data_IF_764793012190
#
_entry.id   IF_764793012190
#
_cell.length_a   1.000
_cell.length_b   1.000
_cell.length_c   1.000
_cell.angle_alpha   90.00
_cell.angle_beta   90.00
_cell.angle_gamma   90.00
#
_symmetry.space_group_name_H-M   'P 1'
#
loop_
_entity.id
_entity.type
_entity.pdbx_description
1 polymer ?
#
# COMPACT_ATOMS: atom_id res chain seq x y z
N UNK A 1 19.40 7.39 -17.71
CA UNK A 1 18.64 8.27 -18.05
C UNK A 1 18.80 9.57 -18.16
N UNK A 2 19.06 10.25 -16.61
CA UNK A 2 19.26 11.37 -16.49
C UNK A 2 20.41 11.74 -17.11
N UNK A 3 21.57 11.23 -16.81
CA UNK A 3 23.13 11.50 -17.38
C UNK A 3 23.05 11.66 -19.20
N UNK A 4 21.95 10.82 -19.47
CA UNK A 4 22.50 11.20 -21.03
C UNK A 4 20.95 11.95 -21.76
N UNK A 5 19.43 12.02 -21.22
CA UNK A 5 18.58 12.68 -22.02
C UNK A 5 18.59 13.80 -21.10
N UNK A 6 19.22 14.49 -19.43
CA UNK A 6 19.03 15.54 -19.21
C UNK A 6 18.45 15.30 -18.12
N UNK A 7 18.49 16.50 -17.36
CA UNK A 7 17.62 16.35 -16.10
C UNK A 7 16.26 16.40 -16.24
N UNK A 8 15.41 16.20 -15.16
CA UNK A 8 13.90 16.28 -15.13
C UNK A 8 13.28 17.34 -14.60
N UNK A 9 11.97 17.96 -15.06
CA UNK A 9 11.57 17.24 -16.36
C UNK A 9 11.39 16.92 -17.76
N UNK A 10 11.78 16.48 -18.25
CA UNK A 10 11.87 16.02 -20.46
C UNK A 10 10.96 16.84 -20.59
N UNK A 11 11.16 16.91 -21.71
CA UNK A 11 10.07 17.35 -23.10
C UNK A 11 9.04 16.16 -22.85
N UNK A 12 7.89 16.47 -23.70
CA UNK A 12 6.89 16.01 -23.70
C UNK A 12 7.12 14.74 -25.10
N UNK A 13 7.48 15.24 -25.56
CA UNK A 13 8.08 14.33 -26.95
C UNK A 13 8.77 12.82 -26.70
N UNK A 14 9.69 13.13 -25.62
CA UNK A 14 10.23 11.89 -24.75
C UNK A 14 8.97 10.97 -24.15
N UNK A 15 8.17 11.52 -23.94
CA UNK A 15 6.81 10.48 -23.22
C UNK A 15 6.46 10.13 -24.73
N UNK A 16 6.12 10.82 -25.79
CA UNK A 16 5.39 10.74 -26.50
C UNK A 16 6.10 9.23 -27.20
N UNK A 17 7.70 9.37 -27.61
CA UNK A 17 8.49 8.37 -28.32
C UNK A 17 8.33 7.55 -27.61
N UNK A 18 8.50 7.33 -25.89
CA UNK A 18 8.44 6.13 -24.84
C UNK A 18 7.26 5.24 -25.09
N UNK A 19 6.02 5.81 -24.74
CA UNK A 19 4.70 4.89 -25.09
C UNK A 19 4.64 4.22 -26.48
N UNK A 20 4.83 5.52 -27.58
CA UNK A 20 5.56 4.59 -28.86
C UNK A 20 5.91 3.52 -28.64
N UNK A 21 7.05 3.65 -28.39
CA UNK A 21 7.53 2.24 -28.50
C UNK A 21 7.52 0.87 -27.69
N UNK A 22 7.12 1.64 -26.25
CA UNK A 22 6.41 0.40 -25.65
C UNK A 22 5.11 -0.30 -25.85
N UNK A 23 4.31 0.57 -26.56
CA UNK A 23 2.91 0.27 -27.30
C UNK A 23 3.44 -0.56 -28.64
N UNK A 24 4.26 -0.37 -29.24
CA UNK A 24 5.02 -1.18 -30.50
C UNK A 24 5.74 -2.37 -30.10
N UNK A 25 6.04 -2.14 -28.80
CA UNK A 25 6.95 -3.49 -28.49
C UNK A 25 5.85 -4.68 -27.69
N UNK A 26 4.47 -4.37 -27.55
CA UNK A 26 3.37 -5.23 -27.41
C UNK A 26 3.17 -5.44 -26.08
N UNK A 27 4.06 -4.12 -25.18
CA UNK A 27 3.27 -3.89 -23.70
C UNK A 27 1.48 -4.33 -23.93
N UNK A 28 1.22 -5.29 -22.27
CA UNK A 28 -0.10 -4.99 -21.82
C UNK A 28 -0.81 -3.80 -21.44
N UNK A 29 -0.57 -2.85 -21.14
CA UNK A 29 -0.62 -1.63 -20.57
C UNK A 29 0.30 -0.96 -19.81
N UNK A 30 0.89 0.20 -19.85
CA UNK A 30 1.60 1.36 -19.63
C UNK A 30 0.94 2.36 -18.93
N UNK A 31 1.29 2.66 -17.43
CA UNK A 31 0.97 3.40 -16.28
C UNK A 31 2.09 4.08 -16.28
N UNK A 32 1.81 5.53 -16.26
CA UNK A 32 2.64 6.46 -15.55
C UNK A 32 2.01 7.17 -14.09
N UNK A 33 3.07 6.95 -13.02
CA UNK A 33 3.31 7.34 -12.07
C UNK A 33 3.81 8.22 -11.69
N UNK A 34 3.64 9.62 -13.05
CA UNK A 34 3.92 10.68 -13.44
C UNK A 34 2.53 11.99 -13.28
N UNK A 35 2.98 13.13 -12.91
CA UNK A 35 1.66 13.79 -12.84
C UNK A 35 2.33 15.15 -13.73
N UNK A 36 1.31 15.44 -15.05
CA UNK A 36 1.91 16.51 -15.90
C UNK A 36 0.82 18.04 -15.78
N UNK A 37 0.77 18.68 -14.97
CA UNK A 37 -0.23 19.40 -14.45
C UNK A 37 -0.21 20.94 -14.75
N UNK A 38 0.86 20.95 -16.00
CA UNK A 38 1.11 22.24 -16.59
C UNK A 38 1.88 22.14 -17.82
N UNK A 39 0.84 22.77 -18.81
CA UNK A 39 1.53 22.66 -20.43
C UNK A 39 3.12 22.24 -20.42
N UNK A 40 3.76 21.80 -21.67
CA UNK A 40 5.03 21.56 -21.60
C UNK A 40 5.77 23.28 -21.96
N UNK A 41 6.63 23.91 -20.95
CA UNK A 41 7.33 25.17 -21.72
C UNK A 41 8.11 25.11 -22.54
N UNK A 42 8.40 23.31 -22.79
CA UNK A 42 9.72 23.04 -23.85
C UNK A 42 9.80 23.14 -25.46
N UNK A 43 10.17 24.44 -25.48
CA UNK A 43 10.55 24.31 -27.44
C UNK A 43 11.45 23.60 -27.65
N UNK A 44 11.46 22.84 -28.61
CA UNK A 44 12.64 21.86 -29.29
C UNK A 44 13.57 22.76 -29.90
N UNK A 45 14.74 23.28 -29.47
CA UNK A 45 15.26 24.11 -30.18
C UNK A 45 15.59 23.48 -31.57
N UNK A 46 15.83 21.93 -31.69
CA UNK A 46 16.13 21.47 -32.99
C UNK A 46 14.89 21.46 -34.43
N UNK A 47 13.60 21.59 -33.66
CA UNK A 47 12.72 21.91 -34.41
C UNK A 47 12.64 23.14 -35.07
N UNK A 48 13.30 24.64 -33.86
CA UNK A 48 13.43 25.77 -34.48
C UNK A 48 14.18 25.97 -35.68
N UNK A 49 15.44 25.23 -35.47
CA UNK A 49 16.52 25.07 -36.49
C UNK A 49 15.87 24.17 -37.18
N UNK A 50 15.33 23.32 -37.57
CA UNK A 50 14.87 23.00 -38.84
C UNK A 50 14.01 23.66 -39.61
N UNK A 51 13.22 24.49 -39.47
CA UNK A 51 12.39 25.40 -39.71
C UNK A 51 12.94 26.86 -39.78
N UNK A 52 14.13 26.90 -39.49
CA UNK A 52 15.33 28.19 -39.89
C UNK A 52 15.90 27.27 -41.10
N UNK A 53 16.37 25.86 -40.76
CA UNK A 53 16.72 25.61 -42.19
C UNK A 53 16.20 25.25 -43.87
N UNK A 54 14.73 24.72 -43.29
CA UNK A 54 13.57 24.22 -44.32
C UNK A 54 12.74 25.77 -45.13
N UNK A 55 12.96 26.86 -44.40
CA UNK A 55 12.21 27.72 -44.91
C UNK A 55 12.93 29.34 -44.94
N UNK A 56 12.79 29.90 -46.07
CA UNK A 56 13.64 30.98 -46.58
C UNK A 56 13.40 32.48 -45.63
N UNK A 57 13.73 32.55 -44.32
CA UNK A 57 13.47 33.24 -43.39
C UNK A 57 12.90 34.51 -43.76
N UNK A 58 13.29 35.68 -44.88
CA UNK A 58 13.03 36.32 -45.22
C UNK A 58 11.68 37.03 -45.71
N UNK A 59 10.79 36.10 -45.50
CA UNK A 59 9.27 37.04 -45.80
C UNK A 59 8.22 36.24 -44.64
N UNK A 60 8.60 35.35 -43.48
CA UNK A 60 8.14 35.26 -42.34
C UNK A 60 7.35 35.95 -41.58
N UNK A 61 5.87 36.79 -41.56
CA UNK A 61 5.33 37.71 -40.35
C UNK A 61 5.81 36.54 -39.24
N UNK A 62 5.58 37.47 -37.98
CA UNK A 62 5.51 37.46 -36.92
C UNK A 62 4.26 36.09 -36.33
N UNK A 63 2.84 35.97 -36.88
CA UNK A 63 1.94 35.36 -37.11
C UNK A 63 1.80 34.19 -37.30
N UNK A 64 3.05 33.81 -38.61
CA UNK A 64 2.77 32.69 -39.56
C UNK A 64 4.12 31.88 -38.54
N UNK A 65 5.41 32.60 -38.24
CA UNK A 65 6.45 32.09 -37.13
C UNK A 65 5.47 31.35 -35.65
N UNK A 66 4.53 31.97 -35.44
CA UNK A 66 4.01 31.61 -34.11
C UNK A 66 3.00 30.42 -34.41
N UNK A 67 2.20 30.44 -35.36
CA UNK A 67 1.09 29.20 -35.59
C UNK A 67 2.15 27.86 -36.08
N UNK A 68 3.24 28.25 -37.10
CA UNK A 68 3.99 27.17 -36.89
C UNK A 68 4.65 26.43 -35.91
N UNK A 69 5.04 27.21 -34.78
CA UNK A 69 5.61 26.64 -33.70
C UNK A 69 4.31 26.41 -32.99
N UNK A 70 3.37 26.70 -32.89
CA UNK A 70 2.34 25.83 -32.12
C UNK A 70 1.98 24.70 -33.02
N UNK A 71 2.46 24.74 -34.24
CA UNK A 71 1.85 23.16 -35.15
C UNK A 71 3.06 21.91 -35.07
N UNK A 72 4.12 23.40 -35.23
CA UNK A 72 5.16 21.94 -34.99
C UNK A 72 6.22 21.31 -33.63
N UNK A 73 5.82 22.70 -32.77
CA UNK A 73 6.21 22.04 -31.22
C UNK A 73 5.30 22.16 -30.11
N UNK A 74 3.91 21.76 -30.71
CA UNK A 74 3.49 21.22 -29.32
C UNK A 74 3.57 19.60 -28.97
N UNK A 75 4.55 19.64 -28.17
CA UNK A 75 5.02 18.38 -27.49
C UNK A 75 3.91 18.17 -26.60
N UNK A 76 3.03 18.56 -25.84
CA UNK A 76 1.58 18.18 -25.52
C UNK A 76 0.75 17.42 -26.52
N UNK A 77 0.18 18.07 -27.53
CA UNK A 77 -0.08 17.09 -28.70
C UNK A 77 0.19 16.23 -28.94
N UNK A 78 1.19 16.24 -29.48
CA UNK A 78 2.16 15.06 -29.45
C UNK A 78 1.96 14.01 -28.44
N UNK A 79 2.23 14.36 -27.41
CA UNK A 79 2.20 13.12 -26.16
C UNK A 79 0.51 12.52 -26.00
N UNK A 80 -0.40 13.53 -26.30
CA UNK A 80 -1.74 13.05 -26.11
C UNK A 80 -2.25 12.60 -27.21
N UNK A 81 -1.84 12.40 -28.40
CA UNK A 81 -1.73 11.69 -29.63
C UNK A 81 -1.12 10.35 -29.66
N UNK A 82 -0.01 9.88 -28.90
CA UNK A 82 0.37 8.57 -28.60
C UNK A 82 0.15 8.12 -27.60
N UNK A 83 -0.74 8.73 -26.82
CA UNK A 83 -1.81 8.35 -25.35
C UNK A 83 -2.64 7.45 -26.22
N UNK A 84 -3.52 8.72 -27.22
CA UNK A 84 -4.67 8.10 -27.56
C UNK A 84 -4.65 6.84 -28.71
N UNK A 85 -3.57 6.97 -29.34
CA UNK A 85 -3.21 5.85 -30.57
C UNK A 85 -2.81 4.45 -29.73
N UNK A 86 -2.52 4.56 -28.46
CA UNK A 86 -2.05 3.26 -27.99
C UNK A 86 -3.10 2.66 -27.19
N UNK A 87 -4.00 2.94 -26.81
CA UNK A 87 -4.83 2.48 -26.66
C UNK A 87 -4.68 1.61 -24.67
N UNK A 88 -3.75 2.26 -24.28
CA UNK A 88 -3.44 1.18 -23.31
C UNK A 88 -2.53 2.21 -22.34
N UNK A 89 -2.66 3.46 -22.05
CA UNK A 89 -1.90 4.58 -20.95
C UNK A 89 -2.92 4.22 -19.87
N UNK A 90 -2.50 4.27 -18.40
CA UNK A 90 -3.11 4.49 -17.39
C UNK A 90 -2.59 5.71 -16.93
N UNK A 91 -3.05 7.17 -16.51
CA UNK A 91 -2.65 8.30 -15.65
C UNK A 91 -2.53 8.17 -14.47
N UNK A 92 -1.64 8.42 -14.05
CA UNK A 92 -1.74 8.84 -12.13
C UNK A 92 -2.17 10.37 -12.01
N UNK A 93 -2.95 10.34 -10.91
CA UNK A 93 -3.28 11.24 -10.10
C UNK A 93 -3.19 11.94 -8.82
N UNK A 94 -2.73 12.85 -7.99
CA UNK A 94 -2.64 12.73 -6.74
C UNK A 94 -4.15 13.06 -5.90
N UNK A 95 -4.28 12.63 -4.96
CA UNK A 95 -5.65 13.26 -3.98
C UNK A 95 -5.14 13.86 -2.89
N UNK A 96 -5.94 15.19 -2.79
CA UNK A 96 -5.88 15.96 -1.57
C UNK A 96 -7.10 15.61 -0.26
N UNK A 97 -6.50 15.41 0.52
CA UNK A 97 -7.59 14.79 1.93
C UNK A 97 -7.33 16.34 2.70
N UNK A 98 -8.25 15.96 3.74
CA UNK A 98 -8.72 17.14 4.35
C UNK A 98 -7.48 17.37 5.56
N UNK A 99 -7.48 18.75 5.51
CA UNK A 99 -6.30 19.37 5.83
C UNK A 99 -4.81 19.30 5.04
N UNK A 100 -4.66 18.71 3.50
CA UNK A 100 -3.53 18.59 3.13
C UNK A 100 -3.49 20.07 2.28
N UNK A 101 -4.38 20.60 1.99
CA UNK A 101 -4.48 22.29 1.12
C UNK A 101 -5.03 23.74 2.30
N UNK A 102 -4.18 24.24 2.47
CA UNK A 102 -4.66 25.57 3.35
C UNK A 102 -5.71 26.74 2.27
N UNK A 103 -6.49 26.63 2.26
CA UNK A 103 -7.39 27.35 1.04
C UNK A 103 -9.01 26.36 1.02
N UNK A 104 -9.95 27.82 0.83
CA UNK A 104 -11.58 27.25 0.51
C UNK A 104 -10.98 26.31 -0.61
N UNK A 105 -11.96 25.31 -0.77
CA UNK A 105 -11.85 24.15 -2.04
C UNK A 105 -13.06 24.77 -2.83
N UNK A 106 -12.58 25.27 -3.87
CA UNK A 106 -13.55 25.78 -4.98
C UNK A 106 -14.18 24.83 -5.79
N UNK A 107 -15.78 24.88 -5.38
CA UNK A 107 -16.73 24.02 -5.96
C UNK A 107 -16.54 23.79 -7.49
N UNK A 108 -16.37 24.53 -8.08
CA UNK A 108 -16.28 24.61 -9.43
C UNK A 108 -15.01 23.94 -10.25
N UNK A 109 -14.17 24.19 -9.51
CA UNK A 109 -12.65 23.34 -9.83
C UNK A 109 -12.99 21.62 -9.71
N UNK A 110 -13.70 21.11 -8.22
CA UNK A 110 -14.52 20.44 -7.63
C UNK A 110 -15.11 19.07 -8.86
N UNK A 111 -15.81 20.34 -9.08
CA UNK A 111 -17.33 19.60 -10.17
C UNK A 111 -16.11 19.11 -11.53
N UNK A 112 -15.55 20.18 -11.87
CA UNK A 112 -14.81 19.69 -13.34
C UNK A 112 -13.96 18.70 -13.17
N UNK A 113 -13.08 18.75 -11.77
CA UNK A 113 -12.30 17.16 -11.50
C UNK A 113 -13.58 16.19 -11.19
N UNK A 114 -14.23 16.43 -11.20
CA UNK A 114 -15.07 15.17 -11.20
C UNK A 114 -15.86 14.89 -12.62
N UNK A 115 -16.23 15.55 -13.82
CA UNK A 115 -16.28 15.61 -14.78
C UNK A 115 -15.02 14.89 -15.45
N UNK A 116 -13.56 14.97 -15.38
CA UNK A 116 -12.74 14.57 -15.87
C UNK A 116 -12.28 13.48 -15.05
N UNK A 117 -12.59 12.81 -13.96
CA UNK A 117 -12.78 11.68 -13.66
C UNK A 117 -13.44 10.64 -13.85
N UNK A 118 -14.79 10.71 -14.39
CA UNK A 118 -16.35 10.09 -14.47
C UNK A 118 -16.00 8.92 -15.18
N UNK A 119 -14.95 9.08 -16.42
CA UNK A 119 -14.62 7.34 -16.99
C UNK A 119 -13.93 6.84 -16.18
N UNK A 120 -12.84 6.91 -14.95
CA UNK A 120 -12.05 6.27 -14.14
C UNK A 120 -13.11 5.82 -12.90
N UNK A 121 -14.66 5.96 -12.38
CA UNK A 121 -14.62 5.39 -11.06
C UNK A 121 -15.29 4.18 -11.31
N UNK A 122 -15.21 3.38 -10.51
CA UNK A 122 -15.77 2.03 -10.30
C UNK A 122 -17.12 2.18 -11.14
N UNK A 123 -17.03 0.67 -11.98
CA UNK A 123 -18.23 0.98 -13.32
C UNK A 123 -19.54 -0.26 -12.25
N UNK A 124 -18.79 -1.01 -11.48
CA UNK A 124 -20.00 -1.73 -10.38
C UNK A 124 -20.03 -1.10 -8.79
N UNK A 125 -21.13 -0.84 -8.24
CA UNK A 125 -20.96 0.22 -7.41
C UNK A 125 -22.41 -0.57 -6.70
N UNK A 126 -22.07 -1.59 -5.28
CA UNK A 126 -23.63 -1.75 -4.96
C UNK A 126 -23.72 -1.19 -3.16
N UNK A 127 -24.66 -0.49 -3.36
CA UNK A 127 -24.66 0.19 -1.76
C UNK A 127 -26.03 -0.41 -0.99
N UNK A 128 -25.36 -0.75 0.47
CA UNK A 128 -26.39 -1.57 1.56
C UNK A 128 -26.57 -0.87 2.67
N UNK A 129 -25.89 0.15 2.66
CA UNK A 129 -25.76 1.62 3.74
C UNK A 129 -27.27 2.47 3.29
N UNK A 130 -27.79 2.97 4.48
CA UNK A 130 -29.01 4.10 4.61
C UNK A 130 -28.25 5.27 4.51
N UNK A 131 -29.07 6.26 4.00
CA UNK A 131 -29.27 7.87 4.01
C UNK A 131 -28.95 8.31 5.89
N UNK A 132 -27.26 8.59 6.36
CA UNK A 132 -27.21 8.47 7.54
C UNK A 132 -26.43 7.23 8.30
N UNK A 133 -25.86 6.31 7.73
CA UNK A 133 -25.20 5.57 7.68
C UNK A 133 -23.93 6.17 8.06
N UNK A 134 -22.71 6.32 9.30
CA UNK A 134 -21.64 6.54 9.04
C UNK A 134 -20.64 5.70 8.64
N UNK A 135 -20.34 5.47 7.55
CA UNK A 135 -19.64 4.49 6.56
C UNK A 135 -17.98 5.36 6.80
N UNK A 136 -17.15 4.20 7.21
CA UNK A 136 -15.79 4.56 7.42
C UNK A 136 -15.05 4.75 5.94
N UNK A 137 -15.77 4.96 4.82
CA UNK A 137 -14.87 5.24 3.82
C UNK A 137 -14.20 7.00 3.77
N UNK A 138 -12.62 6.74 3.06
CA UNK A 138 -11.59 7.66 2.83
C UNK A 138 -12.23 8.63 1.94
N UNK A 139 -12.37 9.75 2.62
CA UNK A 139 -12.97 11.03 1.64
C UNK A 139 -11.72 11.62 1.23
N UNK A 140 -12.04 12.21 -0.31
CA UNK A 140 -10.94 12.82 -1.14
C UNK A 140 -11.47 14.38 -1.44
N UNK A 141 -10.93 15.09 -0.98
CA UNK A 141 -11.04 16.89 -1.48
C UNK A 141 -11.44 17.56 -2.62
N UNK A 142 -10.34 17.22 -3.45
CA UNK A 142 -9.46 17.76 -4.58
C UNK A 142 -8.75 16.44 -5.24
N UNK A 143 -8.71 16.21 -6.63
CA UNK A 143 -7.72 15.69 -7.37
C UNK A 143 -6.45 16.41 -8.13
N UNK A 144 -5.32 16.06 -7.59
CA UNK A 144 -4.62 17.09 -8.82
C UNK A 144 -3.92 16.31 -9.90
N UNK A 145 -4.77 16.50 -11.32
CA UNK A 145 -4.83 15.74 -12.94
C UNK A 145 -3.66 16.51 -13.55
N UNK A 146 -3.09 15.67 -14.36
CA UNK A 146 -2.86 16.34 -15.39
C UNK A 146 -3.71 17.34 -16.23
N UNK A 147 -3.20 17.45 -17.26
CA UNK A 147 -3.70 18.70 -17.98
C UNK A 147 -4.81 17.74 -19.03
N UNK A 148 -5.83 18.40 -19.42
CA UNK A 148 -7.32 17.93 -19.81
C UNK A 148 -6.90 16.84 -21.26
N UNK A 149 -5.58 17.49 -22.05
CA UNK A 149 -5.87 17.03 -23.24
C UNK A 149 -4.76 15.68 -22.83
N UNK A 150 -4.29 15.15 -21.89
CA UNK A 150 -3.85 14.19 -21.32
C UNK A 150 -4.82 12.39 -20.81
N UNK A 151 -5.60 13.36 -20.13
CA UNK A 151 -7.10 12.61 -19.09
C UNK A 151 -8.14 12.19 -20.35
N UNK A 152 -7.94 13.00 -21.36
CA UNK A 152 -8.90 12.65 -22.25
C UNK A 152 -8.38 11.87 -23.08
N UNK A 153 -7.21 11.55 -23.54
CA UNK A 153 -6.69 10.80 -24.13
C UNK A 153 -6.08 9.42 -23.90
N UNK A 154 -6.55 9.15 -22.41
CA UNK A 154 -5.96 8.13 -21.51
C UNK A 154 -7.72 7.18 -21.57
N UNK A 155 -6.95 5.59 -21.11
CA UNK A 155 -8.11 5.16 -20.83
C UNK A 155 -8.63 4.86 -19.82
N UNK A 156 -7.78 5.47 -18.90
CA UNK A 156 -8.28 5.55 -17.60
C UNK A 156 -7.33 6.32 -16.73
N UNK A 157 -7.48 6.56 -15.00
CA UNK A 157 -6.83 7.14 -14.83
C UNK A 157 -6.81 7.01 -13.26
N UNK A 158 -5.83 7.02 -12.51
CA UNK A 158 -6.02 5.87 -10.69
C UNK A 158 -5.13 7.37 -9.80
N UNK A 159 -5.61 7.42 -8.93
CA UNK A 159 -4.47 7.86 -7.90
C UNK A 159 -3.46 7.35 -7.04
N UNK A 160 -2.37 7.94 -6.84
CA UNK A 160 -1.07 7.61 -6.84
C UNK A 160 -0.61 7.61 -5.69
N UNK A 161 -1.75 8.53 -4.85
CA UNK A 161 -1.34 8.66 -3.22
C UNK A 161 -1.32 7.56 -2.32
N UNK A 162 -0.38 7.17 -1.60
CA UNK A 162 -0.50 6.28 -0.48
C UNK A 162 -0.23 6.98 0.60
N UNK A 163 -1.15 6.42 2.25
CA UNK A 163 -1.20 7.00 2.91
C UNK A 163 -0.02 6.33 3.94
N UNK A 164 0.69 6.84 4.69
CA UNK A 164 1.65 6.68 5.50
C UNK A 164 0.91 6.49 7.31
N UNK A 165 1.55 5.10 7.60
CA UNK A 165 0.96 4.93 9.26
C UNK A 165 1.51 5.92 10.03
N UNK A 166 1.34 6.09 11.18
CA UNK A 166 1.64 7.29 12.33
C UNK A 166 3.38 7.06 12.84
N UNK A 167 3.98 5.70 12.10
CA UNK A 167 5.59 5.17 11.95
C UNK A 167 6.04 6.07 10.59
N UNK A 168 5.22 6.89 9.87
CA UNK A 168 5.79 7.12 8.45
C UNK A 168 5.54 6.23 7.48
N UNK A 169 5.74 5.13 7.67
CA UNK A 169 5.57 3.55 6.95
C UNK A 169 4.45 3.85 6.07
N UNK A 170 4.34 3.40 4.37
CA UNK A 170 3.57 2.44 4.01
C UNK A 170 3.41 1.41 4.48
N UNK A 171 2.28 1.14 4.57
CA UNK A 171 1.85 -0.79 4.44
C UNK A 171 0.65 -0.72 3.81
N UNK A 172 -0.19 -0.03 4.31
CA UNK A 172 -1.74 0.25 3.51
C UNK A 172 -1.68 0.94 2.43
N UNK A 173 -2.52 0.49 1.56
CA UNK A 173 -3.39 1.04 0.02
C UNK A 173 -4.15 1.38 0.63
N UNK A 174 -5.87 2.42 0.14
CA UNK A 174 -7.01 3.10 0.23
C UNK A 174 -6.84 2.19 -1.23
N UNK A 175 -8.03 1.29 -1.28
CA UNK A 175 -8.34 0.43 -2.46
C UNK A 175 -9.45 1.42 -3.15
N UNK A 176 -10.21 2.55 -2.07
CA UNK A 176 -11.35 2.87 -2.76
C UNK A 176 -11.39 3.96 -1.86
N UNK A 177 -11.48 5.41 -2.55
CA UNK A 177 -11.46 6.63 -2.50
C UNK A 177 -12.62 7.43 -2.54
N UNK A 178 -13.56 8.15 -1.74
CA UNK A 178 -14.78 8.83 -2.44
C UNK A 178 -14.67 10.11 -2.87
N UNK A 179 -14.96 10.83 -3.76
CA UNK A 179 -15.06 12.32 -3.81
C UNK A 179 -16.72 12.65 -4.42
N UNK A 180 -17.62 13.04 -3.33
CA UNK A 180 -18.88 13.36 -4.23
C UNK A 180 -19.50 12.15 -3.53
N UNK A 181 -20.15 11.55 -4.74
CA UNK A 181 -21.26 10.48 -4.88
C UNK A 181 -20.35 9.47 -5.05
N UNK A 182 -19.08 9.40 -5.70
CA UNK A 182 -18.49 8.82 -6.49
C UNK A 182 -16.97 7.53 -5.78
N UNK A 183 -16.85 6.67 -6.23
CA UNK A 183 -15.78 6.31 -5.75
C UNK A 183 -14.83 5.87 -7.27
N UNK A 184 -13.75 6.00 -6.46
CA UNK A 184 -12.54 5.95 -7.22
C UNK A 184 -11.36 5.07 -6.87
N UNK A 185 -10.84 3.99 -7.77
CA UNK A 185 -10.32 2.80 -7.67
C UNK A 185 -8.18 3.57 -7.75
N UNK A 186 -7.59 2.88 -7.15
CA UNK A 186 -6.07 3.43 -7.11
C UNK A 186 -5.48 3.34 -8.48
N UNK A 187 -4.66 3.72 -9.00
CA UNK A 187 -3.75 3.48 -9.47
C UNK A 187 -2.87 2.00 -10.36
N UNK A 188 -2.81 1.37 -9.31
CA UNK A 188 -2.60 -0.13 -9.59
C UNK A 188 -3.74 -0.67 -9.52
N UNK A 189 -4.95 -0.93 -9.24
CA UNK A 189 -6.22 -1.68 -10.01
C UNK A 189 -6.66 -0.94 -11.39
N UNK A 190 -6.45 -0.03 -11.34
CA UNK A 190 -6.43 0.76 -13.00
C UNK A 190 -5.71 0.02 -13.80
N UNK A 191 -4.68 -0.34 -13.72
CA UNK A 191 -3.38 -0.95 -14.42
C UNK A 191 -3.99 -2.39 -14.55
N UNK A 192 -4.57 -2.83 -13.55
CA UNK A 192 -4.79 -4.44 -13.40
C UNK A 192 -6.13 -4.46 -14.65
N UNK A 193 -7.20 -3.58 -14.07
CA UNK A 193 -8.33 -3.36 -14.72
C UNK A 193 -8.13 -3.35 -16.51
N UNK A 194 -7.27 -2.51 -16.71
CA UNK A 194 -6.90 -2.40 -18.41
C UNK A 194 -6.03 -3.30 -19.09
N UNK A 195 -5.26 -4.19 -18.43
CA UNK A 195 -4.26 -5.08 -18.60
C UNK A 195 -4.93 -6.31 -18.67
N UNK A 196 -6.52 -6.50 -17.56
CA UNK A 196 -6.97 -7.94 -17.50
C UNK A 196 -8.32 -7.79 -18.22
N UNK A 197 -8.73 -6.16 -19.10
CA UNK A 197 -10.22 -5.81 -19.08
C UNK A 197 -11.58 -6.49 -18.21
N UNK A 198 -11.33 -6.87 -16.89
CA UNK A 198 -11.82 -7.49 -15.86
C UNK A 198 -12.36 -6.77 -15.42
N UNK A 199 -14.02 -6.52 -14.86
CA UNK A 199 -14.91 -5.42 -14.44
C UNK A 199 -14.13 -5.13 -12.90
N UNK A 200 -14.32 -4.15 -12.58
CA UNK A 200 -14.21 -3.70 -10.84
C UNK A 200 -15.33 -3.33 -10.59
N UNK A 201 -15.65 -4.44 -9.25
CA UNK A 201 -16.90 -4.12 -8.49
C UNK A 201 -16.41 -3.91 -7.25
N UNK A 202 -17.21 -2.62 -6.04
CA UNK A 202 -17.15 -2.45 -5.12
C UNK A 202 -18.57 -2.91 -4.42
N UNK A 203 -18.78 -3.55 -3.39
CA UNK A 203 -20.08 -3.48 -2.18
C UNK A 203 -19.88 -2.61 -1.15
N UNK A 204 -20.43 -2.00 -1.05
CA UNK A 204 -20.63 -1.08 0.50
C UNK A 204 -21.78 -1.55 1.45
N UNK A 205 -21.80 -2.08 2.78
CA UNK A 205 -22.26 -2.47 3.77
C UNK A 205 -22.52 -1.11 4.64
N UNK A 206 -23.08 -0.94 5.85
CA UNK A 206 -23.56 0.23 6.98
C UNK A 206 -22.23 0.35 7.62
N UNK A 207 -21.42 -1.39 7.75
CA UNK A 207 -20.05 -1.00 8.19
C UNK A 207 -18.75 -0.92 7.67
N UNK A 208 -19.09 -0.08 6.30
CA UNK A 208 -17.87 -0.01 5.45
C UNK A 208 -17.90 -1.05 4.70
N UNK A 209 -16.72 -1.50 3.53
CA UNK A 209 -16.19 -2.27 2.51
C UNK A 209 -16.54 -3.85 2.64
N UNK A 210 -17.50 -4.38 2.14
CA UNK A 210 -17.97 -5.91 2.47
C UNK A 210 -17.43 -6.43 1.54
N UNK A 211 -17.15 -6.41 -0.02
CA UNK A 211 -16.62 -6.59 -1.14
C UNK A 211 -15.73 -6.00 -1.63
N UNK A 212 -14.30 -6.26 -2.19
CA UNK A 212 -13.97 -5.16 -3.45
C UNK A 212 -13.38 -6.45 -4.15
N UNK A 213 -13.76 -6.05 -5.77
CA UNK A 213 -13.47 -7.44 -6.56
C UNK A 213 -12.80 -7.35 -8.33
N UNK A 214 -11.98 -7.68 -9.02
CA UNK A 214 -11.73 -7.56 -10.23
C UNK A 214 -11.93 -9.06 -10.58
N UNK A 215 -13.07 -8.67 -11.71
CA UNK A 215 -13.70 -10.08 -12.18
C UNK A 215 -14.55 -10.90 -10.84
N UNK A 216 -13.96 -12.45 -10.80
CA UNK A 216 -14.13 -13.03 -9.90
C UNK A 216 -13.64 -13.24 -8.30
N UNK A 217 -12.59 -12.75 -8.33
CA UNK A 217 -11.68 -12.12 -7.23
C UNK A 217 -11.89 -11.41 -6.71
N UNK A 218 -11.93 -12.20 -5.16
CA UNK A 218 -12.26 -11.32 -4.23
C UNK A 218 -11.10 -10.27 -3.33
N UNK A 219 -10.30 -9.22 -3.16
CA UNK A 219 -9.43 -8.79 -2.72
C UNK A 219 -10.15 -8.37 -1.15
N UNK A 220 -8.75 -8.86 0.15
CA UNK A 220 -9.03 -8.03 1.28
C UNK A 220 -8.79 -7.03 1.41
N UNK A 221 -9.46 -6.47 2.08
CA UNK A 221 -9.26 -4.95 2.71
C UNK A 221 -10.27 -4.76 4.02
N UNK A 222 -9.71 -3.55 4.62
CA UNK A 222 -10.51 -3.41 6.16
C UNK A 222 -11.94 -2.59 5.85
N UNK A 223 -12.92 -2.09 6.63
CA UNK A 223 -13.69 -1.69 6.71
C UNK A 223 -13.85 -0.31 5.98
N UNK A 224 -12.61 0.72 6.03
CA UNK A 224 -12.25 1.24 4.82
C UNK A 224 -11.77 1.88 4.32
N UNK A 225 -12.03 0.16 3.25
CA UNK A 225 -11.03 -0.36 2.01
C UNK A 225 -9.74 -0.02 1.73
N UNK A 226 -9.47 -0.06 2.87
CA UNK A 226 -7.60 -0.18 2.92
C UNK A 226 -7.30 -1.78 2.62
N UNK A 227 -6.28 -2.03 1.79
CA UNK A 227 -5.35 -3.12 1.80
C UNK A 227 -3.78 -2.75 2.50
N UNK A 228 -3.80 -3.94 2.79
CA UNK A 228 -2.53 -4.57 3.13
C UNK A 228 -1.45 -5.26 1.95
N UNK A 229 -0.59 -3.82 1.79
CA UNK A 229 0.90 -4.64 0.74
C UNK A 229 1.76 -5.93 1.31
N UNK A 230 1.43 -6.33 0.50
CA UNK A 230 2.50 -7.65 0.90
C UNK A 230 3.84 -7.68 -0.15
N UNK A 231 4.92 -6.83 0.66
CA UNK A 231 6.06 -6.25 0.27
C UNK A 231 6.78 -7.60 -0.60
N UNK A 232 7.21 -7.87 -1.51
CA UNK A 232 8.02 -8.83 -2.18
C UNK A 232 9.93 -8.93 -1.51
N UNK A 233 9.90 -7.58 -1.27
CA UNK A 233 11.67 -7.57 -1.01
C UNK A 233 11.79 -6.10 -0.67
N UNK A 234 13.31 -5.47 -0.47
CA UNK A 234 13.96 -4.35 -0.61
C UNK A 234 13.85 -3.22 -2.28
N UNK A 235 13.90 -2.40 -2.33
CA UNK A 235 14.11 -1.61 -3.43
C UNK A 235 15.02 -2.16 -4.89
N UNK A 236 14.23 -1.96 -6.01
CA UNK A 236 14.60 -2.50 -6.96
C UNK A 236 14.47 -4.26 -6.68
N UNK A 237 13.70 -5.12 -6.30
CA UNK A 237 13.11 -6.37 -6.36
C UNK A 237 12.33 -6.21 -8.16
N UNK A 238 11.89 -5.67 -8.25
CA UNK A 238 11.58 -5.34 -9.53
C UNK A 238 12.26 -5.60 -10.72
N UNK A 239 11.96 -6.12 -11.71
CA UNK A 239 12.95 -5.35 -13.40
C UNK A 239 13.13 -4.29 -13.72
N UNK A 240 13.99 -3.42 -13.76
CA UNK A 240 14.12 -2.19 -13.84
C UNK A 240 14.40 -1.87 -15.41
N UNK A 241 13.93 -1.13 -16.08
CA UNK A 241 14.88 -0.32 -17.40
C UNK A 241 15.19 1.15 -17.08
N UNK A 242 15.94 1.60 -18.00
CA UNK A 242 16.58 2.85 -18.53
C UNK A 242 15.12 3.18 -19.17
N UNK A 243 14.78 4.41 -19.10
CA UNK A 243 13.76 5.16 -19.99
C UNK A 243 14.58 5.48 -21.30
N UNK A 244 16.17 5.95 -20.90
CA UNK A 244 17.19 6.18 -22.21
C UNK A 244 17.03 5.33 -23.03
N UNK A 245 17.07 3.83 -22.05
CA UNK A 245 17.73 2.29 -23.37
C UNK A 245 16.67 2.01 -23.86
N UNK A 246 15.12 2.01 -23.23
CA UNK A 246 14.18 2.19 -24.17
C UNK A 246 14.02 3.21 -25.11
N UNK A 247 14.25 4.28 -25.07
CA UNK A 247 14.30 5.32 -25.82
C UNK A 247 15.14 5.35 -27.25
N UNK A 248 16.38 4.57 -26.71
CA UNK A 248 17.73 4.28 -27.70
C UNK A 248 17.35 2.65 -28.34
N UNK A 249 15.88 2.13 -28.24
CA UNK A 249 15.75 1.21 -29.18
C UNK A 249 16.62 -0.24 -28.29
N UNK A 250 17.81 -0.13 -27.20
CA UNK A 250 18.15 -1.26 -26.60
C UNK A 250 17.29 -2.28 -25.74
N UNK A 251 15.94 -1.78 -25.42
CA UNK A 251 15.44 -2.71 -24.26
C UNK A 251 14.06 -3.06 -25.87
N UNK A 252 13.51 -4.37 -26.09
CA UNK A 252 12.80 -4.57 -27.29
C UNK A 252 11.63 -5.58 -27.11
N UNK A 253 10.88 -5.61 -27.89
CA UNK A 253 9.77 -6.51 -27.70
C UNK A 253 9.97 -8.23 -26.36
N UNK A 254 10.62 -8.91 -26.38
CA UNK A 254 10.83 -9.78 -25.53
C UNK A 254 10.76 -9.43 -24.09
N UNK A 255 11.01 -7.91 -23.90
CA UNK A 255 11.04 -7.41 -22.56
C UNK A 255 9.57 -6.91 -21.98
N UNK A 256 9.48 -6.34 -23.17
CA UNK A 256 7.61 -5.51 -23.04
C UNK A 256 7.08 -6.40 -22.95
N UNK A 257 6.61 -7.46 -23.96
CA UNK A 257 5.42 -8.09 -24.52
C UNK A 257 4.57 -8.66 -23.59
N UNK A 258 3.42 -8.44 -23.29
CA UNK A 258 2.46 -8.48 -22.30
C UNK A 258 2.74 -8.86 -21.00
N UNK A 259 3.75 -7.55 -21.02
CA UNK A 259 4.00 -7.19 -19.41
C UNK A 259 3.14 -5.85 -19.05
N UNK A 260 2.98 -5.26 -18.16
CA UNK A 260 2.22 -4.42 -17.30
C UNK A 260 3.77 -3.43 -16.86
N UNK A 261 3.52 -2.64 -18.25
CA UNK A 261 4.78 -1.57 -17.38
C UNK A 261 4.63 -0.22 -16.60
N UNK A 262 5.59 -0.21 -15.57
CA UNK A 262 5.17 0.96 -14.88
C UNK A 262 6.34 2.22 -15.65
N UNK A 263 6.00 3.61 -15.86
CA UNK A 263 6.70 4.71 -15.79
C UNK A 263 6.65 5.47 -14.57
N UNK A 264 7.88 5.64 -13.79
CA UNK A 264 8.00 6.29 -12.87
C UNK A 264 9.41 6.98 -12.43
N UNK A 265 9.49 7.69 -11.72
CA UNK A 265 10.67 8.32 -10.82
C UNK A 265 11.59 7.41 -9.78
N UNK A 266 12.77 7.04 -10.21
CA UNK A 266 13.46 6.27 -9.15
C UNK A 266 14.77 6.54 -8.67
N UNK A 267 15.41 8.11 -9.43
CA UNK A 267 16.10 8.59 -9.23
C UNK A 267 16.39 9.39 -8.32
N UNK A 268 17.33 9.46 -7.20
CA UNK A 268 17.69 10.47 -6.42
C UNK A 268 17.60 12.20 -7.11
N UNK A 269 16.24 12.43 -7.22
CA UNK A 269 16.20 13.75 -7.24
C UNK A 269 14.84 14.45 -7.68
N UNK A 270 14.06 12.66 -8.31
CA UNK A 270 12.52 12.98 -8.53
C UNK A 270 12.02 12.70 -7.27
N UNK A 271 12.08 13.24 -5.92
CA UNK A 271 11.62 13.16 -5.09
C UNK A 271 10.20 12.21 -4.70
N UNK A 272 10.52 10.93 -5.44
CA UNK A 272 9.13 10.45 -4.94
C UNK A 272 9.80 8.75 -4.70
N UNK A 273 10.01 9.31 -3.35
CA UNK A 273 10.46 7.96 -2.41
C UNK A 273 9.55 7.98 -0.98
N UNK A 274 9.28 6.73 -0.85
CA UNK A 274 7.84 6.36 0.30
C UNK A 274 8.87 5.83 1.51
N UNK A 275 8.93 5.84 2.52
CA UNK A 275 9.35 4.42 3.65
C UNK A 275 8.51 3.60 3.46
N UNK A 276 8.92 2.26 3.10
CA UNK A 276 8.47 0.79 3.25
C UNK A 276 9.19 0.22 4.69
N UNK A 277 7.96 -0.91 4.64
CA UNK A 277 8.86 -2.06 5.74
C UNK A 277 10.46 -2.29 5.97
N UNK A 278 10.86 -1.98 4.33
CA UNK A 278 12.42 -2.39 4.23
C UNK A 278 13.60 -1.38 4.13
N UNK A 279 12.64 -0.17 3.86
CA UNK A 279 13.71 0.92 4.29
C UNK A 279 13.07 2.25 3.43
N UNK A 280 13.84 3.59 3.76
CA UNK A 280 13.18 4.88 4.27
C UNK A 280 13.37 4.94 2.26
N UNK A 281 13.92 4.68 1.64
CA UNK A 281 14.17 5.05 0.33
C UNK A 281 13.73 3.70 -1.05
N UNK A 282 12.21 3.96 -0.99
CA UNK A 282 11.30 3.26 -1.41
C UNK A 282 10.68 3.93 -2.88
N UNK A 283 10.94 3.54 -3.93
CA UNK A 283 10.49 3.98 -4.93
C UNK A 283 8.88 4.13 -4.98
N UNK A 284 8.11 5.30 -5.24
CA UNK A 284 7.20 4.95 -4.84
C UNK A 284 6.19 4.40 -6.37
N UNK A 285 6.68 3.97 -7.50
CA UNK A 285 6.27 3.53 -8.56
C UNK A 285 6.76 2.04 -8.13
N UNK A 286 7.39 1.64 -7.18
CA UNK A 286 7.34 0.44 -7.08
C UNK A 286 6.54 -0.35 -5.62
N UNK A 287 6.05 0.59 -5.12
CA UNK A 287 5.21 0.16 -4.19
C UNK A 287 3.45 -0.15 -5.01
N UNK A 288 3.12 0.25 -6.28
CA UNK A 288 2.39 0.28 -7.16
C UNK A 288 2.94 -0.76 -7.81
N UNK A 289 3.73 -1.45 -8.49
CA UNK A 289 4.33 -2.83 -8.55
C UNK A 289 3.81 -3.93 -7.56
N UNK A 290 4.38 -3.99 -6.07
CA UNK A 290 4.01 -4.59 -5.32
C UNK A 290 2.55 -5.06 -5.27
N UNK A 291 1.77 -4.06 -5.24
CA UNK A 291 -0.01 -3.89 -5.41
C UNK A 291 -0.19 -5.15 -6.24
N UNK A 292 0.22 -4.35 -7.27
CA UNK A 292 -0.06 -5.00 -8.78
C UNK A 292 -0.05 -7.01 -8.82
N UNK A 293 1.63 -6.78 -8.08
CA UNK A 293 1.71 -8.74 -8.01
C UNK A 293 1.44 -9.30 -6.61
N UNK A 294 0.84 -8.74 -5.81
CA UNK A 294 -0.06 -9.48 -4.76
C UNK A 294 -1.52 -9.39 -5.34
N UNK A 295 -1.97 -8.69 -6.41
CA UNK A 295 -3.41 -8.80 -6.86
C UNK A 295 -2.88 -9.50 -7.63
N UNK A 296 -2.27 -9.57 -8.76
CA UNK A 296 -1.84 -10.51 -10.05
C UNK A 296 -1.47 -12.69 -9.37
N UNK A 297 -1.03 -12.68 -8.16
CA UNK A 297 -0.71 -13.90 -7.64
C UNK A 297 -1.62 -14.34 -6.58
N UNK A 298 -2.49 -13.09 -6.08
CA UNK A 298 -3.80 -13.67 -5.42
C UNK A 298 -2.99 -14.02 -3.67
N UNK A 299 -1.85 -13.15 -3.19
CA UNK A 299 -0.66 -13.33 -2.24
C UNK A 299 -0.97 -12.56 -1.02
N UNK A 300 -2.16 -12.75 -0.82
CA UNK A 300 -2.78 -11.64 0.13
C UNK A 300 -1.96 -11.91 1.53
N UNK A 301 -1.81 -10.43 2.27
CA UNK A 301 -2.07 -10.97 4.05
C UNK A 301 -3.28 -9.93 4.14
N UNK A 302 -3.75 -11.37 5.07
CA UNK A 302 -5.69 -11.29 5.53
C UNK A 302 -5.15 -11.08 7.31
N UNK A 303 -6.24 -9.80 7.36
CA UNK A 303 -6.22 -9.80 8.76
C UNK A 303 -7.65 -9.58 9.07
N UNK A 304 -8.07 -10.62 9.84
CA UNK A 304 -9.03 -10.95 10.01
C UNK A 304 -9.70 -10.02 11.25
N UNK A 305 -10.50 -9.06 10.59
CA UNK A 305 -11.00 -8.39 11.81
C UNK A 305 -12.11 -8.57 12.93
N UNK A 306 -12.86 -9.50 12.33
CA UNK A 306 -13.82 -9.44 13.80
C UNK A 306 -14.03 -10.78 14.52
N UNK A 307 -13.10 -12.32 13.94
CA UNK A 307 -13.21 -13.32 14.26
C UNK A 307 -11.67 -13.38 15.16
N UNK A 308 -10.61 -12.85 14.49
CA UNK A 308 -9.55 -12.71 15.09
C UNK A 308 -9.58 -12.18 16.70
N UNK A 309 -10.29 -11.23 17.35
CA UNK A 309 -10.35 -11.01 18.78
C UNK A 309 -11.03 -11.90 19.50
N UNK A 310 -11.68 -12.93 18.89
CA UNK A 310 -12.58 -14.01 19.69
C UNK A 310 -11.50 -14.93 19.95
N UNK A 311 -10.74 -15.08 18.77
CA UNK A 311 -10.03 -15.86 18.60
C UNK A 311 -9.13 -15.95 19.97
N UNK A 312 -8.22 -14.13 20.01
CA UNK A 312 -7.46 -14.50 20.88
C UNK A 312 -7.90 -14.16 22.44
N UNK A 313 -8.87 -13.84 22.59
CA UNK A 313 -9.52 -13.83 23.42
C UNK A 313 -9.71 -15.49 23.98
N UNK A 314 -10.04 -16.23 23.29
CA UNK A 314 -10.24 -17.71 23.36
C UNK A 314 -8.79 -18.32 24.21
N UNK A 315 -7.99 -18.09 22.98
CA UNK A 315 -6.48 -18.06 23.12
C UNK A 315 -5.98 -18.07 24.66
N UNK A 316 -6.46 -17.09 25.25
CA UNK A 316 -6.02 -16.45 26.26
C UNK A 316 -6.55 -17.03 27.37
N UNK A 317 -7.63 -17.20 27.26
CA UNK A 317 -9.01 -17.82 28.42
C UNK A 317 -8.36 -19.32 28.65
N UNK A 318 -7.98 -19.88 27.40
CA UNK A 318 -7.67 -21.23 27.62
C UNK A 318 -6.39 -21.57 28.42
N UNK A 319 -5.35 -20.71 27.72
CA UNK A 319 -3.91 -20.89 27.89
C UNK A 319 -3.70 -20.60 29.39
N UNK A 320 -4.40 -19.36 29.79
CA UNK A 320 -4.36 -18.72 31.51
C UNK A 320 -5.06 -19.80 32.28
N UNK A 321 -6.35 -20.69 31.79
CA UNK A 321 -6.83 -21.45 32.92
C UNK A 321 -6.01 -22.66 33.00
N UNK A 322 -5.40 -23.08 31.53
CA UNK A 322 -4.58 -24.37 31.62
C UNK A 322 -3.28 -24.22 32.52
N UNK A 323 -2.72 -22.94 32.38
CA UNK A 323 -1.50 -22.19 33.60
C UNK A 323 -2.18 -22.17 35.11
N UNK A 324 -3.17 -22.00 35.20
CA UNK A 324 -3.41 -22.18 36.38
C UNK A 324 -3.81 -23.51 37.15
N UNK A 325 -4.27 -24.82 36.06
CA UNK A 325 -4.66 -25.82 36.42
C UNK A 325 -3.41 -26.51 36.50
N UNK A 326 -2.38 -26.08 35.71
CA UNK A 326 -0.99 -27.06 35.72
C UNK A 326 -0.19 -26.46 36.76
N UNK A 327 -0.36 -25.57 37.67
CA UNK A 327 -0.07 -24.79 38.86
C UNK A 327 -0.39 -25.78 39.99
N UNK A 328 -1.31 -26.28 40.18
CA UNK A 328 -1.71 -27.08 41.21
C UNK A 328 -0.82 -27.91 41.51
N UNK A 329 -0.09 -28.56 40.03
CA UNK A 329 0.76 -29.82 40.08
C UNK A 329 2.08 -30.10 39.91
N UNK A 330 2.68 -28.54 39.43
CA UNK A 330 3.92 -28.18 39.11
C UNK A 330 4.44 -27.45 40.05
N UNK A 331 6.20 -27.51 39.98
CA UNK A 331 6.92 -26.52 40.70
C UNK A 331 6.74 -25.16 39.57
N UNK A 332 7.64 -24.47 40.09
CA UNK A 332 7.87 -22.69 39.79
C UNK A 332 8.82 -23.23 38.53
N UNK A 333 9.59 -23.67 38.48
CA UNK A 333 10.65 -23.97 37.72
C UNK A 333 9.73 -24.79 36.15
N UNK A 334 9.55 -26.12 36.64
CA UNK A 334 8.31 -26.68 35.55
C UNK A 334 7.80 -26.16 34.70
N UNK A 335 6.73 -25.17 35.31
CA UNK A 335 5.72 -24.12 34.77
C UNK A 335 6.60 -23.17 34.10
N UNK A 336 7.59 -23.13 34.63
CA UNK A 336 8.45 -21.69 33.55
C UNK A 336 8.88 -22.19 32.16
N UNK A 337 9.36 -23.65 32.14
CA UNK A 337 9.44 -24.70 31.05
C UNK A 337 8.01 -24.74 30.38
N UNK A 338 7.22 -24.90 30.83
CA UNK A 338 6.06 -24.85 30.27
C UNK A 338 5.80 -23.79 29.39
N UNK A 339 5.69 -22.71 30.21
CA UNK A 339 5.34 -21.42 29.79
C UNK A 339 6.39 -20.79 28.23
N UNK A 340 7.78 -21.50 28.68
CA UNK A 340 8.59 -21.21 27.29
C UNK A 340 7.95 -22.29 25.81
N UNK A 341 7.92 -23.38 26.56
CA UNK A 341 7.31 -24.26 25.20
C UNK A 341 6.30 -23.62 24.44
N UNK A 342 4.73 -22.94 25.11
CA UNK A 342 3.71 -22.84 25.06
C UNK A 342 4.12 -20.94 23.99
N UNK A 343 4.86 -20.50 24.57
CA UNK A 343 5.10 -19.02 23.86
C UNK A 343 5.94 -19.59 22.91
N UNK A 344 7.03 -20.01 23.04
CA UNK A 344 7.59 -20.65 21.63
C UNK A 344 6.99 -21.64 20.68
N UNK A 345 6.18 -22.29 20.96
CA UNK A 345 4.96 -23.15 20.20
C UNK A 345 3.93 -21.62 19.35
N UNK A 346 3.71 -21.12 20.46
CA UNK A 346 2.52 -20.13 20.16
C UNK A 346 3.28 -19.01 18.72
N UNK A 347 4.72 -18.76 18.88
CA UNK A 347 5.03 -18.06 17.70
C UNK A 347 5.51 -18.37 16.62
N UNK A 348 5.83 -20.10 17.08
CA UNK A 348 6.12 -20.99 15.57
C UNK A 348 4.90 -21.22 14.92
N UNK A 349 3.58 -21.18 15.62
CA UNK A 349 2.70 -21.34 14.84
C UNK A 349 1.80 -19.99 14.18
N UNK A 350 2.26 -18.38 14.77
CA UNK A 350 2.01 -17.16 14.18
C UNK A 350 2.80 -16.96 12.86
N UNK A 351 4.32 -17.66 13.27
CA UNK A 351 4.82 -17.46 11.79
C UNK A 351 4.63 -18.43 10.92
N UNK A 352 4.13 -19.70 11.12
CA UNK A 352 3.61 -20.91 9.98
C UNK A 352 2.22 -19.69 9.43
N UNK A 353 1.82 -19.54 10.07
CA UNK A 353 0.41 -19.07 9.54
C UNK A 353 0.94 -17.45 8.68
N UNK A 354 1.54 -16.96 8.92
CA UNK A 354 1.73 -15.65 8.23
C UNK A 354 2.61 -16.04 7.26
N UNK A 355 3.93 -17.04 7.25
CA UNK A 355 4.67 -17.24 5.84
C UNK A 355 4.13 -18.16 4.67
N UNK A 356 3.38 -18.90 5.39
CA UNK A 356 2.42 -20.60 4.47
C UNK A 356 0.99 -19.39 4.25
N UNK A 357 0.36 -18.85 5.02
CA UNK A 357 -1.09 -18.44 5.33
C UNK A 357 -1.42 -17.60 4.37
N UNK A 358 -0.58 -16.53 4.74
CA UNK A 358 -0.39 -14.75 4.59
C UNK A 358 -1.59 -14.54 5.56
N UNK A 359 -1.38 -15.00 6.79
CA UNK A 359 -2.79 -14.84 7.74
C UNK A 359 -2.28 -14.38 8.81
N UNK A 360 -2.43 -12.58 9.26
CA UNK A 360 -1.65 -12.28 10.20
C UNK A 360 -2.55 -12.26 11.73
N UNK A 361 -1.80 -12.76 12.97
CA UNK A 361 -2.72 -12.88 13.94
C UNK A 361 -2.05 -12.30 14.86
N UNK A 362 -2.48 -11.52 15.97
CA UNK A 362 -2.01 -11.25 17.06
C UNK A 362 -1.29 -11.79 17.51
N UNK A 363 0.36 -11.15 17.84
CA UNK A 363 1.38 -12.34 18.50
C UNK A 363 1.27 -11.53 19.95
N UNK A 364 0.95 -10.34 20.76
CA UNK A 364 1.48 -9.47 21.45
C UNK A 364 0.47 -9.95 22.42
N UNK A 365 -0.79 -9.96 22.74
CA UNK A 365 -1.95 -10.23 23.66
C UNK A 365 -1.84 -11.67 24.48
N UNK A 366 -1.92 -12.79 23.32
CA UNK A 366 -1.51 -13.92 23.86
C UNK A 366 -0.52 -14.27 24.73
N UNK A 367 0.76 -13.61 23.84
CA UNK A 367 2.36 -14.00 24.62
C UNK A 367 2.35 -12.99 25.96
N UNK A 368 1.85 -12.13 26.07
CA UNK A 368 1.94 -10.76 26.92
C UNK A 368 0.89 -11.40 28.48
N UNK A 369 -0.53 -12.21 27.69
CA UNK A 369 -1.32 -12.56 28.76
C UNK A 369 -0.52 -13.78 29.76
N UNK A 370 -0.23 -14.75 28.80
CA UNK A 370 0.50 -16.06 29.47
C UNK A 370 1.61 -15.61 30.67
N UNK A 371 2.77 -14.88 30.36
CA UNK A 371 3.75 -13.71 31.12
C UNK A 371 2.94 -13.56 32.17
N UNK A 372 1.88 -12.71 32.29
CA UNK A 372 1.12 -12.26 33.65
C UNK A 372 0.61 -13.31 34.33
N UNK A 373 0.00 -13.96 33.78
CA UNK A 373 -1.11 -15.28 34.20
C UNK A 373 0.58 -16.03 35.04
N UNK A 374 1.58 -16.60 34.45
CA UNK A 374 2.61 -17.23 34.88
C UNK A 374 3.01 -16.18 36.22
N UNK A 375 3.47 -15.14 36.40
CA UNK A 375 4.01 -14.66 37.24
C UNK A 375 3.23 -13.82 38.16
N UNK A 376 1.49 -13.69 38.36
CA UNK A 376 1.01 -13.87 38.85
C UNK A 376 0.86 -14.83 40.18
N UNK A 377 0.53 -16.10 39.50
CA UNK A 377 0.78 -17.52 40.08
C UNK A 377 1.49 -17.55 40.76
N UNK A 378 2.98 -17.62 40.32
CA UNK A 378 4.23 -17.49 40.44
C UNK A 378 4.13 -16.35 42.34
N UNK A 379 4.12 -15.50 42.24
CA UNK A 379 3.82 -14.18 43.13
C UNK A 379 3.25 -15.01 44.31
N UNK A 380 1.72 -15.37 44.22
CA UNK A 380 0.98 -15.97 45.14
C UNK A 380 0.96 -17.15 45.31
N UNK A 381 1.76 -18.17 44.72
CA UNK A 381 2.37 -19.19 45.45
C UNK A 381 3.24 -19.08 46.38
N UNK A 382 4.62 -18.11 45.87
CA UNK A 382 5.39 -17.98 46.92
C UNK A 382 5.05 -17.37 48.02
N UNK A 383 4.21 -16.68 47.96
CA UNK A 383 3.44 -15.50 49.13
C UNK A 383 2.85 -16.59 50.30
N UNK A 384 2.05 -17.47 49.48
CA UNK A 384 1.32 -18.78 50.52
C UNK A 384 2.22 -19.18 51.28
N UNK A 385 3.31 -20.12 50.05
CA UNK A 385 4.49 -21.31 51.10
C UNK A 385 4.86 -20.29 52.29
N UNK A 386 5.61 -19.05 51.70
CA UNK A 386 6.40 -18.38 52.93
C UNK A 386 5.09 -18.77 54.25
N UNK A 387 3.85 -17.65 54.09
CA UNK A 387 3.01 -17.60 55.38
C UNK A 387 3.01 -19.06 55.82
N UNK A 388 2.84 -19.79 55.10
CA UNK A 388 2.75 -21.03 56.02
C UNK A 388 4.05 -21.45 56.06
N UNK A 389 4.72 -21.25 55.93
CA UNK A 389 6.41 -21.49 56.75
C UNK A 389 6.34 -20.52 58.23
N UNK A 390 6.12 -19.43 57.78
CA UNK A 390 5.88 -18.18 58.74
C UNK A 390 5.10 -18.98 60.35
N UNK A 391 3.79 -19.38 59.68
CA UNK A 391 2.80 -19.77 60.51
C UNK A 391 3.25 -21.15 61.57
N UNK A 392 3.64 -22.03 60.78
CA UNK A 392 4.19 -23.38 61.11
C UNK A 392 5.98 -22.98 62.44
N UNK A 393 6.67 -22.38 61.85
CA UNK A 393 8.12 -21.42 62.35
C UNK A 393 6.96 -21.21 63.82
N UNK A 394 5.89 -20.29 63.79
CA UNK A 394 5.45 -19.07 65.19
C UNK A 394 4.59 -20.51 66.11
N UNK A 395 4.46 -21.37 65.57
CA UNK A 395 3.20 -22.88 65.68
C UNK A 395 4.07 -23.36 66.93
N UNK A 396 5.43 -23.40 66.11
CA UNK A 396 6.56 -24.88 66.54
C UNK A 396 7.38 -23.78 67.39
N UNK A 397 7.82 -23.12 67.80
CA UNK A 397 8.96 -22.16 68.08
C UNK A 397 8.29 -21.83 69.81
N UNK A 398 7.35 -21.76 69.90
CA UNK A 398 7.41 -22.16 71.67
C UNK A 398 7.22 -23.18 72.39
N UNK A 399 7.37 -24.20 71.99
CA UNK A 399 7.76 -25.85 71.75
C UNK A 399 8.94 -25.98 71.86
N UNK A 400 9.64 -25.70 70.37
CA UNK A 400 10.41 -26.67 69.98
C UNK A 400 11.81 -25.73 69.85
N UNK A 401 13.44 -26.43 70.59
CA UNK A 401 14.44 -25.67 70.10
C UNK A 401 14.31 -25.12 68.35
N UNK A 402 15.23 -23.89 68.05
CA UNK A 402 14.65 -23.95 66.96
C UNK A 402 16.12 -24.85 65.91
N UNK A 403 16.94 -25.58 66.19
CA UNK A 403 17.21 -26.42 65.46
C UNK A 403 16.23 -27.66 65.19
N UNK A 404 15.64 -28.20 65.49
CA UNK A 404 14.65 -29.06 65.72
C UNK A 404 13.44 -28.47 64.63
N UNK A 405 13.04 -27.34 65.06
CA UNK A 405 12.45 -26.24 63.97
C UNK A 405 12.66 -26.45 62.56
N UNK A 406 13.76 -26.22 62.48
CA UNK A 406 14.46 -25.64 61.31
C UNK A 406 14.37 -27.58 60.52
N UNK A 407 14.77 -28.70 60.65
CA UNK A 407 15.09 -29.86 60.62
C UNK A 407 13.81 -30.23 60.42
N UNK A 408 12.57 -30.39 60.94
CA UNK A 408 11.24 -30.74 60.77
C UNK A 408 10.78 -29.69 59.19
N UNK A 409 10.89 -28.74 59.04
CA UNK A 409 10.89 -27.99 58.48
C UNK A 409 11.67 -28.13 56.63
N UNK A 410 12.72 -28.67 56.90
CA UNK A 410 13.14 -29.40 55.55
C UNK A 410 13.10 -30.50 55.30
N UNK A 411 12.79 -31.70 56.25
CA UNK A 411 11.63 -33.11 56.10
C UNK A 411 10.86 -32.96 56.29
N UNK A 412 9.58 -32.66 56.04
CA UNK A 412 8.19 -32.54 56.53
C UNK A 412 7.59 -33.87 56.44
N UNK A 413 8.26 -34.89 56.10
CA UNK A 413 7.73 -36.71 56.47
C UNK A 413 8.62 -37.39 57.52
#
# INVERSE_FOLDING_TARGET
>A
SLKEKGRWPWPRTYMADLVDKISGAGAAVIGFDILFPEPDSYIPFQAVQEAVKKKDLTNINSESLMQWMHEVGDSDRLFAESILKSEKVVLGYFVYAEGDRSGDIDEKLTAQQMEMLDFSQYPITQRFDKPGDEVPLRVMQSAGLSIPAFVDAANSVGYVSFVAEVDGVVRWVPMVMQLGDYLFPPFSLQMLREATMLPLAVRIAPFGIDDLKLGETVFPTSQSGDYLINYYGPAYTFTHYSASEVLDGKIGKKELENKIILVGGTAAGTYDFKTSPYGPLYPGVEVHANIIENLVQQDFIVRPATWLHLLDFGIILVSGVLLGLISIYFKAYAMAGMLLLGVFGYLGVDLYLFTQKGLWVNTVYPVFSQIFVYSGITVFKFGFEEREKRFIRGAFSQYLAPAVVNQLMDNPN
#
